data_IF_764845308563
#
_entry.id   IF_764845308563
#
_cell.length_a   1.000
_cell.length_b   1.000
_cell.length_c   1.000
_cell.angle_alpha   90.00
_cell.angle_beta   90.00
_cell.angle_gamma   90.00
#
_symmetry.space_group_name_H-M   'P 1'
#
loop_
_entity.id
_entity.type
_entity.pdbx_description
1 polymer ?
#
# COMPACT_ATOMS: atom_id res chain seq x y z
N UNK A 1 5.44 3.30 6.87
CA UNK A 1 3.98 3.87 6.28
C UNK A 1 4.33 4.47 7.51
N UNK A 2 4.16 6.59 7.13
CA UNK A 2 4.21 7.38 7.99
C UNK A 2 2.47 7.52 8.97
N UNK A 3 2.78 7.41 10.54
CA UNK A 3 1.73 7.35 11.09
C UNK A 3 0.46 8.44 11.27
N UNK A 4 0.65 9.51 10.41
CA UNK A 4 0.02 10.32 10.07
C UNK A 4 -0.12 11.08 8.82
N UNK A 5 -1.83 11.21 8.44
CA UNK A 5 -1.92 11.98 7.58
C UNK A 5 -1.80 12.91 6.84
N UNK A 6 -0.24 13.16 7.34
CA UNK A 6 0.35 14.85 6.94
C UNK A 6 1.18 14.01 6.09
N UNK A 7 0.83 14.15 4.58
CA UNK A 7 1.90 14.13 3.55
C UNK A 7 2.88 14.78 2.97
N UNK A 8 3.38 14.77 4.02
CA UNK A 8 4.43 15.45 3.67
C UNK A 8 5.57 15.09 4.45
N UNK A 9 6.33 13.96 3.63
CA UNK A 9 7.40 12.75 3.99
C UNK A 9 8.22 13.86 3.98
N UNK A 10 8.88 14.56 4.80
CA UNK A 10 9.72 15.59 5.19
C UNK A 10 10.88 14.71 5.62
N UNK A 11 12.07 14.58 4.93
CA UNK A 11 13.46 14.17 5.75
C UNK A 11 13.10 14.71 6.94
N UNK A 12 13.74 13.73 7.88
CA UNK A 12 14.00 14.54 9.56
C UNK A 12 15.52 14.25 9.71
N UNK A 13 16.15 15.16 10.75
CA UNK A 13 17.68 14.74 10.56
C UNK A 13 17.74 13.52 11.63
N UNK A 14 16.79 12.86 11.90
CA UNK A 14 16.85 11.17 12.46
C UNK A 14 17.17 10.29 12.09
N UNK A 15 16.34 10.19 10.48
CA UNK A 15 16.80 9.15 9.55
C UNK A 15 18.33 9.67 9.09
N UNK A 16 18.25 10.98 8.90
CA UNK A 16 20.01 11.69 8.51
C UNK A 16 21.37 10.92 9.26
N UNK A 17 20.35 10.81 10.58
CA UNK A 17 21.69 10.40 11.53
C UNK A 17 21.68 8.72 11.57
N UNK A 18 20.63 8.15 11.18
CA UNK A 18 20.55 6.64 11.87
C UNK A 18 21.55 6.41 9.95
N UNK A 19 21.20 6.87 8.87
CA UNK A 19 21.96 6.56 7.61
C UNK A 19 23.37 6.87 7.35
N UNK A 20 23.72 7.43 8.74
CA UNK A 20 25.39 8.23 8.59
C UNK A 20 26.01 7.23 9.67
N UNK A 21 25.16 6.86 10.57
CA UNK A 21 25.58 6.07 11.67
C UNK A 21 25.88 4.30 10.69
N UNK A 22 24.49 4.21 10.27
CA UNK A 22 25.08 2.97 8.96
C UNK A 22 25.77 3.05 7.96
N UNK A 23 26.60 4.00 7.37
CA UNK A 23 27.15 4.08 6.79
C UNK A 23 28.56 3.77 7.27
N UNK A 24 29.02 4.46 8.54
CA UNK A 24 30.18 4.20 9.15
C UNK A 24 30.15 2.96 9.69
N UNK A 25 29.33 2.36 10.40
CA UNK A 25 29.29 1.06 11.48
C UNK A 25 29.37 -0.13 10.24
N UNK A 26 28.77 -0.29 8.97
CA UNK A 26 28.47 -1.16 7.94
C UNK A 26 29.12 -0.85 6.81
N UNK A 27 29.77 0.21 6.88
CA UNK A 27 30.77 0.23 5.50
C UNK A 27 30.12 0.61 3.98
N UNK A 28 28.65 1.23 4.44
CA UNK A 28 27.42 0.60 3.36
C UNK A 28 27.66 2.70 2.32
N UNK A 29 28.07 2.50 1.45
CA UNK A 29 28.07 4.04 0.60
C UNK A 29 26.36 4.13 0.17
N UNK A 30 26.05 3.32 0.03
CA UNK A 30 24.27 4.68 -0.20
C UNK A 30 23.48 4.86 0.94
N UNK A 31 24.17 4.58 2.23
CA UNK A 31 23.64 4.67 3.20
C UNK A 31 24.10 6.31 3.30
N UNK A 32 25.30 6.42 2.75
CA UNK A 32 26.06 7.50 2.68
C UNK A 32 25.65 8.46 1.90
N UNK A 33 25.33 8.23 0.63
CA UNK A 33 24.51 8.96 -0.65
C UNK A 33 23.37 9.21 -0.05
N UNK A 34 22.15 8.30 0.46
CA UNK A 34 20.92 9.02 1.09
C UNK A 34 20.91 9.80 2.57
N UNK A 35 22.13 9.79 3.00
CA UNK A 35 22.31 11.23 3.60
C UNK A 35 22.73 12.49 3.30
N UNK A 36 23.85 12.06 2.38
CA UNK A 36 24.08 13.42 1.38
C UNK A 36 23.18 14.06 0.17
N UNK A 37 22.36 13.37 -0.32
CA UNK A 37 21.32 13.90 -0.81
C UNK A 37 20.11 14.83 0.13
N UNK A 38 19.85 14.29 1.35
CA UNK A 38 19.19 14.88 1.90
C UNK A 38 19.60 16.28 2.57
N UNK A 39 21.07 16.42 3.08
CA UNK A 39 21.97 17.55 3.65
C UNK A 39 22.29 18.39 2.66
N UNK A 40 22.66 17.77 1.22
CA UNK A 40 22.75 19.13 0.46
C UNK A 40 21.29 19.91 -0.07
N UNK A 41 19.69 19.04 0.02
CA UNK A 41 18.71 19.92 0.21
C UNK A 41 18.68 20.65 1.44
N UNK A 42 18.91 19.97 2.76
CA UNK A 42 18.13 20.83 3.47
C UNK A 42 19.15 21.33 4.69
N UNK A 43 20.57 21.56 4.51
CA UNK A 43 21.90 21.74 5.41
C UNK A 43 21.33 21.24 6.62
N UNK A 44 20.45 22.44 7.18
CA UNK A 44 20.52 22.40 8.23
C UNK A 44 19.34 21.57 9.30
N UNK A 45 18.84 20.83 8.27
CA UNK A 45 17.93 19.39 9.18
C UNK A 45 18.82 18.65 9.84
N UNK A 46 19.86 18.62 10.20
CA UNK A 46 20.48 18.04 11.58
C UNK A 46 20.71 19.26 12.64
N UNK A 47 21.17 20.30 12.44
CA UNK A 47 20.43 21.35 13.10
C UNK A 47 19.51 21.55 14.12
N UNK A 48 18.59 21.81 13.13
CA UNK A 48 17.17 21.25 13.83
C UNK A 48 16.09 19.91 14.33
N UNK A 49 16.95 19.19 14.32
CA UNK A 49 17.25 17.71 15.12
C UNK A 49 17.51 17.38 16.41
N UNK A 50 19.08 17.92 16.56
CA UNK A 50 19.54 18.21 17.75
C UNK A 50 19.63 18.62 18.90
N UNK A 51 18.34 19.65 18.96
CA UNK A 51 18.21 20.49 19.56
C UNK A 51 17.12 20.09 20.89
N UNK A 52 16.32 18.38 20.81
CA UNK A 52 15.63 18.16 21.57
C UNK A 52 14.48 17.38 21.66
N UNK A 53 14.41 15.88 20.74
CA UNK A 53 13.08 15.62 20.78
C UNK A 53 13.61 14.15 21.03
N UNK A 54 14.54 13.29 20.41
CA UNK A 54 14.81 11.66 20.09
C UNK A 54 16.16 11.61 19.88
N UNK A 55 15.71 10.38 20.99
CA UNK A 55 16.91 9.57 21.68
C UNK A 55 18.19 9.80 20.27
N UNK A 56 19.20 10.74 20.09
CA UNK A 56 19.86 10.90 19.02
C UNK A 56 20.66 10.82 18.85
N UNK A 57 21.31 10.18 17.96
CA UNK A 57 22.46 9.15 17.43
C UNK A 57 23.81 10.63 17.47
N UNK A 58 23.58 11.94 18.48
CA UNK A 58 24.09 13.01 18.46
C UNK A 58 25.28 12.58 19.24
N UNK A 59 25.23 11.96 20.29
CA UNK A 59 26.34 11.25 21.45
C UNK A 59 27.29 10.04 20.48
N UNK A 60 27.29 9.41 19.33
CA UNK A 60 27.40 8.48 18.78
C UNK A 60 28.04 9.53 17.42
N UNK A 61 27.99 10.62 17.00
CA UNK A 61 28.46 11.29 16.14
C UNK A 61 29.94 11.93 16.61
N UNK A 62 29.41 12.55 17.91
CA UNK A 62 30.25 12.99 18.65
C UNK A 62 31.51 12.18 18.86
N UNK A 63 31.43 10.98 19.36
CA UNK A 63 32.53 10.16 20.23
C UNK A 63 33.16 8.65 18.74
N UNK A 64 32.32 8.42 17.68
CA UNK A 64 32.83 7.79 16.53
C UNK A 64 33.85 8.13 16.15
N UNK A 65 34.80 7.13 16.11
CA UNK A 65 36.19 7.33 15.19
C UNK A 65 35.86 6.78 13.80
N UNK A 66 34.93 6.13 13.57
CA UNK A 66 34.33 5.81 11.83
C UNK A 66 34.49 6.70 10.82
N UNK A 67 35.03 6.51 9.89
CA UNK A 67 34.92 7.08 8.85
C UNK A 67 33.65 6.59 8.20
N UNK A 68 33.52 7.53 6.88
CA UNK A 68 32.19 7.37 6.37
C UNK A 68 33.22 6.50 4.70
N UNK A 69 32.65 5.49 4.16
CA UNK A 69 32.97 4.89 2.91
C UNK A 69 33.74 6.13 1.97
N UNK A 70 34.62 5.32 1.45
CA UNK A 70 35.23 5.56 0.88
C UNK A 70 34.83 5.61 -0.98
N UNK A 71 34.05 4.67 -1.04
CA UNK A 71 33.24 4.64 -2.01
C UNK A 71 31.96 5.38 -2.53
N UNK A 72 31.76 6.08 -3.64
CA UNK A 72 30.82 6.45 -3.70
C UNK A 72 29.71 5.66 -4.75
N UNK A 73 28.72 5.29 -3.97
CA UNK A 73 27.42 4.90 -4.65
C UNK A 73 26.18 5.42 -5.35
N UNK A 74 25.46 5.24 -6.32
CA UNK A 74 24.15 6.16 -6.42
C UNK A 74 23.18 5.53 -6.21
N UNK A 75 21.80 6.29 -5.68
CA UNK A 75 20.40 5.27 -5.18
C UNK A 75 19.99 4.60 -6.46
N UNK A 76 20.49 5.01 -7.53
CA UNK A 76 19.53 4.75 -8.94
C UNK A 76 19.99 3.59 -9.19
N UNK A 77 21.51 2.72 -8.37
CA UNK A 77 21.87 1.52 -8.28
C UNK A 77 21.25 0.59 -7.42
N UNK A 78 20.42 0.96 -6.12
CA UNK A 78 19.45 0.08 -5.42
C UNK A 78 18.56 -0.60 -6.57
N UNK A 79 17.97 -1.35 -5.99
CA UNK A 79 16.85 -2.33 -6.68
C UNK A 79 15.45 -1.84 -6.24
N UNK A 80 14.75 -1.67 -7.72
CA UNK A 80 13.65 -0.60 -7.62
C UNK A 80 12.72 -1.28 -6.48
N UNK A 81 12.48 -2.67 -6.46
CA UNK A 81 11.83 -3.14 -5.57
C UNK A 81 12.32 -3.57 -4.23
N UNK A 82 11.59 -3.70 -3.20
CA UNK A 82 12.44 -4.09 -1.60
C UNK A 82 11.21 -4.44 -1.15
N UNK A 83 11.46 -5.73 -0.75
CA UNK A 83 10.39 -6.75 0.33
C UNK A 83 10.75 -6.72 1.71
N UNK A 84 10.52 -6.48 2.91
CA UNK A 84 10.10 -6.34 3.99
C UNK A 84 9.60 -7.59 4.64
N UNK A 85 9.84 -9.01 4.52
CA UNK A 85 8.90 -9.78 4.75
C UNK A 85 8.35 -9.63 6.07
N UNK A 86 9.81 -9.74 6.60
CA UNK A 86 9.91 -9.99 8.57
C UNK A 86 8.57 -8.68 9.15
N UNK A 87 8.81 -7.28 8.30
CA UNK A 87 7.76 -6.41 8.94
C UNK A 87 6.72 -6.17 8.17
N UNK A 88 6.24 -7.09 6.93
CA UNK A 88 5.25 -7.05 6.47
C UNK A 88 4.92 -5.91 5.48
N UNK A 89 5.99 -5.43 4.76
CA UNK A 89 6.13 -3.79 4.01
C UNK A 89 6.61 -4.51 2.59
N UNK A 90 6.16 -3.90 1.96
CA UNK A 90 7.02 -3.83 0.46
C UNK A 90 6.68 -2.26 -0.67
N UNK A 91 8.24 -1.99 -1.30
CA UNK A 91 7.94 -0.88 -2.01
C UNK A 91 8.46 -1.09 -3.35
N UNK A 92 7.33 -0.89 -4.27
CA UNK A 92 8.10 -0.54 -5.69
C UNK A 92 8.10 0.55 -6.58
N UNK A 93 9.48 0.90 -6.97
CA UNK A 93 9.70 2.26 -7.37
C UNK A 93 10.20 2.23 -8.91
N UNK A 94 10.02 3.65 -9.66
CA UNK A 94 10.72 3.58 -10.86
C UNK A 94 11.78 4.14 -10.99
N UNK A 95 12.56 4.83 -9.90
CA UNK A 95 13.49 5.77 -10.07
C UNK A 95 14.05 5.65 -8.88
N UNK A 96 14.73 5.66 -7.65
CA UNK A 96 15.68 5.95 -6.70
C UNK A 96 16.64 7.36 -6.88
N UNK A 97 17.19 7.06 -7.75
CA UNK A 97 18.07 8.20 -8.25
C UNK A 97 17.51 9.73 -8.55
N UNK A 98 16.20 9.44 -8.94
CA UNK A 98 15.57 11.17 -9.23
C UNK A 98 14.23 10.74 -8.55
N UNK A 99 13.79 10.99 -7.46
CA UNK A 99 12.76 11.24 -6.44
C UNK A 99 12.00 12.07 -7.02
N UNK A 100 12.07 13.38 -7.63
CA UNK A 100 11.42 14.33 -8.15
C UNK A 100 10.40 13.11 -10.08
N UNK A 101 10.65 12.28 -9.98
CA UNK A 101 9.84 11.68 -11.05
C UNK A 101 9.33 9.96 -10.79
N UNK A 102 9.98 9.85 -9.52
CA UNK A 102 9.88 8.61 -9.08
C UNK A 102 8.36 8.46 -8.68
N UNK A 103 7.62 7.81 -9.48
CA UNK A 103 6.50 6.99 -9.19
C UNK A 103 6.93 5.71 -8.47
N UNK A 104 6.20 5.47 -7.47
CA UNK A 104 6.15 4.84 -6.03
C UNK A 104 4.55 3.99 -5.58
N UNK A 105 4.55 2.41 -5.47
CA UNK A 105 3.59 1.79 -4.84
C UNK A 105 4.50 0.86 -3.41
N UNK A 106 3.44 1.19 -2.56
CA UNK A 106 4.00 0.71 -1.22
C UNK A 106 2.71 -0.20 -0.95
N UNK A 107 3.14 -1.39 0.04
CA UNK A 107 2.17 -2.03 0.26
C UNK A 107 2.84 -2.23 1.79
N UNK A 108 1.60 -2.74 2.09
CA UNK A 108 1.23 -3.46 3.95
C UNK A 108 0.48 -4.81 3.94
N UNK A 109 1.37 -5.47 4.30
CA UNK A 109 0.42 -7.44 4.73
C UNK A 109 1.36 -7.86 6.11
N UNK A 110 0.92 -7.15 7.36
CA UNK A 110 1.97 -7.22 8.58
C UNK A 110 1.69 -8.17 9.65
N UNK A 111 2.64 -9.11 9.51
CA UNK A 111 2.63 -10.43 10.71
C UNK A 111 2.05 -10.26 12.37
N UNK A 112 2.74 -8.58 12.02
CA UNK A 112 1.92 -8.12 13.62
C UNK A 112 0.64 -7.25 13.66
N UNK A 113 0.08 -7.83 12.81
CA UNK A 113 -1.53 -6.93 12.83
C UNK A 113 -1.92 -5.51 13.11
N UNK A 114 -2.23 -5.07 14.16
CA UNK A 114 -3.14 -3.89 14.30
C UNK A 114 -2.60 -2.91 15.50
N UNK A 115 -1.68 -3.36 15.93
CA UNK A 115 -1.94 -3.25 17.57
C UNK A 115 -1.25 -1.62 17.65
N UNK A 116 -1.24 -1.00 18.75
CA UNK A 116 -0.72 0.65 19.22
C UNK A 116 -0.95 1.44 18.15
N UNK A 117 -0.47 1.58 17.52
CA UNK A 117 -0.40 3.03 16.39
C UNK A 117 -0.67 2.54 15.04
N UNK A 118 -0.57 1.14 15.08
CA UNK A 118 -0.52 0.81 13.54
C UNK A 118 -2.39 0.62 13.18
N UNK A 119 -2.72 0.51 11.63
CA UNK A 119 -3.66 0.46 11.35
C UNK A 119 -4.36 -0.76 10.82
N UNK A 120 -5.28 -0.73 10.90
CA UNK A 120 -6.34 -2.24 10.47
C UNK A 120 -6.01 -2.08 8.60
N UNK A 121 -5.18 -1.94 8.22
CA UNK A 121 -4.78 -2.05 6.63
C UNK A 121 -4.18 -3.03 5.97
N UNK A 122 -4.26 -4.18 6.74
CA UNK A 122 -3.72 -5.59 5.87
C UNK A 122 -4.02 -5.70 3.86
N UNK A 123 -3.23 -5.94 3.36
CA UNK A 123 -3.32 -6.14 1.95
C UNK A 123 -3.35 -4.47 1.48
N UNK A 124 -3.45 -3.44 2.20
CA UNK A 124 -3.37 -2.13 1.66
C UNK A 124 -2.03 -1.34 0.83
N UNK A 125 -2.61 -0.95 -0.14
CA UNK A 125 -1.55 -0.03 -1.06
C UNK A 125 -1.15 1.56 -0.79
N UNK A 126 -0.31 1.92 -1.20
CA UNK A 126 -0.39 3.36 -1.55
C UNK A 126 0.31 3.73 -2.76
N UNK A 127 -0.12 4.79 -3.77
CA UNK A 127 0.81 5.54 -5.09
C UNK A 127 0.93 6.33 -4.33
N UNK A 128 3.00 6.94 -5.18
CA UNK A 128 3.36 8.09 -4.97
C UNK A 128 3.92 8.77 -6.09
N UNK A 129 3.70 9.84 -6.20
CA UNK A 129 4.65 10.46 -7.65
C UNK A 129 5.55 11.57 -7.50
N UNK A 130 6.65 12.27 -7.32
CA UNK A 130 7.64 13.31 -6.93
C UNK A 130 7.24 13.27 -5.46
N UNK A 131 7.59 12.14 -4.57
CA UNK A 131 7.42 11.76 -3.13
C UNK A 131 6.44 12.41 -2.57
N UNK A 132 5.23 12.76 -3.27
CA UNK A 132 4.04 12.81 -2.84
C UNK A 132 2.43 11.91 -3.19
N UNK A 133 1.74 11.30 -1.84
CA UNK A 133 0.79 10.34 -2.03
C UNK A 133 -0.15 11.12 -3.24
N UNK A 134 -0.57 10.28 -3.59
CA UNK A 134 -1.93 9.94 -4.89
C UNK A 134 -2.83 9.13 -4.40
N UNK A 135 -3.40 7.85 -4.40
CA UNK A 135 -3.89 6.89 -3.94
C UNK A 135 -3.28 6.79 -2.43
N UNK A 136 -3.61 7.34 -0.88
CA UNK A 136 -3.38 7.31 -0.03
C UNK A 136 -4.48 6.70 1.07
N UNK A 137 -4.12 6.31 2.17
CA UNK A 137 -4.90 6.20 3.56
C UNK A 137 -5.73 7.43 4.10
N UNK A 138 -6.95 7.59 3.97
CA UNK A 138 -7.54 9.15 4.42
C UNK A 138 -7.75 8.94 6.06
N UNK A 139 -8.61 9.97 6.88
CA UNK A 139 -8.69 9.97 8.15
C UNK A 139 -7.88 10.45 8.70
N UNK A 140 -8.25 11.30 9.94
CA UNK A 140 -7.33 12.01 10.95
C UNK A 140 -6.68 11.78 12.25
N UNK A 141 -5.80 11.43 12.87
CA UNK A 141 -5.34 11.28 13.83
C UNK A 141 -5.61 12.47 14.97
N UNK A 142 -7.05 12.44 15.28
CA UNK A 142 -7.27 13.48 15.88
C UNK A 142 -6.96 13.31 17.68
N UNK A 143 -7.15 11.89 17.65
CA UNK A 143 -6.54 11.45 19.33
C UNK A 143 -5.90 10.01 18.72
N UNK A 144 -6.61 9.31 20.15
CA UNK A 144 -5.62 7.97 20.23
C UNK A 144 -7.17 6.99 19.89
N UNK A 145 -7.83 7.13 20.82
CA UNK A 145 -9.24 6.41 20.76
C UNK A 145 -10.53 7.22 20.39
N UNK A 146 -10.64 8.40 19.88
CA UNK A 146 -11.72 9.36 19.90
C UNK A 146 -12.42 8.34 18.60
N UNK A 147 -13.67 8.21 18.14
CA UNK A 147 -14.42 8.30 17.31
C UNK A 147 -14.02 8.62 16.05
N UNK A 148 -13.57 9.25 15.72
CA UNK A 148 -12.58 9.83 14.07
C UNK A 148 -11.73 8.82 13.66
N UNK A 149 -10.77 8.81 15.00
CA UNK A 149 -9.83 7.19 14.91
C UNK A 149 -9.95 6.42 14.95
N UNK A 150 -10.81 5.98 15.89
CA UNK A 150 -11.22 4.75 15.81
C UNK A 150 -12.19 3.98 14.55
N UNK A 151 -12.95 4.71 13.50
CA UNK A 151 -13.69 4.53 12.96
C UNK A 151 -13.68 4.95 11.60
N UNK A 152 -12.76 5.49 11.46
CA UNK A 152 -12.37 6.28 10.27
C UNK A 152 -10.61 6.15 10.45
N UNK A 153 -9.88 6.74 10.57
CA UNK A 153 -8.49 6.64 10.82
C UNK A 153 -7.84 5.67 10.65
N UNK A 154 -7.98 4.52 11.92
CA UNK A 154 -8.06 3.50 11.94
C UNK A 154 -7.84 2.37 11.26
N UNK A 155 -9.44 2.35 10.61
CA UNK A 155 -10.11 1.42 10.30
C UNK A 155 -9.88 1.30 8.70
N UNK A 156 -10.51 -0.35 8.46
CA UNK A 156 -10.23 -0.43 7.02
C UNK A 156 -10.49 0.39 6.03
N UNK A 157 -12.35 1.07 6.54
CA UNK A 157 -12.71 2.05 5.53
C UNK A 157 -12.23 3.33 4.95
N UNK A 158 -10.87 3.56 5.76
CA UNK A 158 -9.77 4.11 5.23
C UNK A 158 -8.83 4.35 4.22
N UNK A 159 -8.59 2.85 3.99
CA UNK A 159 -6.96 2.68 3.08
C UNK A 159 -7.74 2.14 2.35
N UNK A 160 -6.62 1.73 1.13
CA UNK A 160 -6.87 1.32 -0.30
C UNK A 160 -6.94 -0.56 -0.36
N UNK A 161 -7.48 -1.03 0.13
CA UNK A 161 -7.97 -2.06 0.74
C UNK A 161 -9.52 -2.90 0.58
N UNK A 162 -9.80 -4.21 1.08
CA UNK A 162 -11.15 -4.47 0.96
C UNK A 162 -12.38 -4.36 2.25
N UNK A 163 -13.45 -4.40 2.01
CA UNK A 163 -14.61 -4.67 3.01
C UNK A 163 -15.23 -5.96 2.51
N UNK A 164 -15.83 -6.59 3.31
CA UNK A 164 -16.45 -7.96 3.70
C UNK A 164 -17.70 -7.64 4.20
N UNK A 165 -18.93 -7.04 3.21
CA UNK A 165 -20.28 -6.56 4.09
C UNK A 165 -20.17 -5.73 4.70
N UNK A 166 -19.23 -4.46 4.48
CA UNK A 166 -19.07 -3.37 5.15
C UNK A 166 -18.04 -3.55 5.94
N UNK A 167 -17.47 -4.84 6.55
CA UNK A 167 -16.90 -4.72 7.83
C UNK A 167 -15.32 -4.90 7.41
N UNK A 168 -14.81 -4.12 8.55
CA UNK A 168 -13.30 -3.90 8.76
C UNK A 168 -12.40 -5.05 9.25
N UNK A 169 -11.51 -5.03 8.88
CA UNK A 169 -10.44 -5.38 9.70
C UNK A 169 -10.26 -5.65 11.33
N UNK A 170 -9.50 -6.68 12.11
CA UNK A 170 -9.40 -6.38 13.77
C UNK A 170 -9.06 -6.01 13.82
N UNK A 171 -8.77 -4.85 14.91
CA UNK A 171 -8.00 -3.82 15.83
C UNK A 171 -6.97 -5.12 16.73
N UNK A 172 -5.83 -5.19 16.66
CA UNK A 172 -4.88 -6.06 17.41
C UNK A 172 -3.85 -7.12 16.81
N UNK A 173 -3.30 -7.56 17.04
CA UNK A 173 -2.43 -8.74 16.73
C UNK A 173 -2.79 -9.75 16.22
N UNK A 174 -4.02 -10.17 16.38
CA UNK A 174 -4.86 -11.24 15.87
C UNK A 174 -5.61 -10.63 14.24
N UNK A 175 -5.66 -9.71 13.73
CA UNK A 175 -5.86 -9.03 12.96
C UNK A 175 -4.70 -8.88 11.49
N UNK A 176 -3.60 -10.09 11.61
CA UNK A 176 -2.75 -10.09 10.56
C UNK A 176 -2.94 -10.55 9.83
N UNK A 177 -1.73 -10.03 8.73
CA UNK A 177 -1.37 -10.80 7.25
C UNK A 177 -0.10 -10.84 7.10
N UNK A 178 0.21 -11.77 6.32
CA UNK A 178 1.40 -11.70 5.74
C UNK A 178 2.24 -11.49 4.23
N UNK A 179 3.70 -11.59 3.54
CA UNK A 179 3.66 -11.61 2.33
C UNK A 179 4.11 -12.81 2.02
N UNK A 180 3.49 -14.02 1.77
CA UNK A 180 4.07 -15.09 1.48
C UNK A 180 4.89 -15.53 0.40
N UNK A 181 4.88 -14.24 -0.55
CA UNK A 181 5.65 -15.04 -2.24
C UNK A 181 5.68 -13.19 -2.50
N UNK A 182 7.59 -12.96 -2.98
CA UNK A 182 7.65 -12.12 -3.68
C UNK A 182 8.72 -12.27 -4.59
N UNK A 183 8.63 -11.85 -5.52
CA UNK A 183 9.86 -11.74 -6.58
C UNK A 183 10.60 -10.25 -6.71
N UNK A 184 11.70 -9.77 -6.14
CA UNK A 184 12.90 -8.91 -6.30
C UNK A 184 13.29 -8.46 -7.93
N UNK A 185 12.63 -8.30 -9.14
CA UNK A 185 13.39 -8.26 -10.38
C UNK A 185 13.70 -7.62 -11.20
N UNK A 186 14.31 -7.08 -12.29
CA UNK A 186 14.61 -6.05 -13.20
C UNK A 186 13.22 -5.50 -13.93
N UNK A 187 12.89 -6.34 -14.75
CA UNK A 187 11.98 -6.10 -15.84
C UNK A 187 10.59 -6.17 -15.15
N UNK A 188 10.32 -7.19 -14.15
CA UNK A 188 9.24 -7.30 -13.54
C UNK A 188 9.51 -7.57 -12.01
N UNK A 189 8.52 -7.64 -11.48
CA UNK A 189 8.33 -7.43 -10.27
C UNK A 189 7.14 -8.03 -9.26
N UNK A 190 7.12 -8.80 -8.32
CA UNK A 190 6.43 -9.39 -7.92
C UNK A 190 6.19 -9.82 -5.84
N UNK A 191 4.79 -9.42 -5.81
CA UNK A 191 4.10 -9.33 -4.53
C UNK A 191 3.18 -10.11 -4.00
N UNK A 192 2.96 -10.57 -3.24
CA UNK A 192 1.62 -11.64 -2.42
C UNK A 192 1.42 -11.23 -1.39
N UNK A 193 0.13 -10.56 -0.94
CA UNK A 193 0.08 -10.23 0.64
C UNK A 193 -1.33 -10.99 0.89
N UNK A 194 -1.22 -11.57 1.95
CA UNK A 194 -2.45 -12.77 2.25
C UNK A 194 -3.09 -12.19 3.78
N UNK A 195 -4.27 -11.32 3.78
CA UNK A 195 -4.82 -11.07 4.85
C UNK A 195 -6.23 -11.64 5.34
N UNK A 196 -6.16 -13.00 4.75
CA UNK A 196 -7.41 -13.78 5.29
C UNK A 196 -7.80 -14.45 6.97
N UNK A 197 -6.62 -13.80 7.51
CA UNK A 197 -6.75 -13.75 8.91
C UNK A 197 -7.15 -12.51 9.88
N UNK A 198 -7.33 -11.41 8.49
CA UNK A 198 -7.20 -10.20 9.12
C UNK A 198 -8.57 -10.00 9.61
N UNK A 199 -9.67 -9.81 9.16
CA UNK A 199 -11.28 -9.89 9.21
C UNK A 199 -11.78 -10.56 10.51
N UNK A 200 -12.23 -9.99 11.42
CA UNK A 200 -13.88 -10.98 12.32
C UNK A 200 -13.74 -9.93 13.22
N UNK A 201 -14.11 -10.14 14.76
CA UNK A 201 -14.40 -9.47 15.96
C UNK A 201 -13.26 -8.87 16.36
N UNK A 202 -13.20 -8.08 17.47
CA UNK A 202 -12.13 -7.46 18.46
C UNK A 202 -12.21 -8.01 19.26
N UNK A 203 -11.07 -9.28 19.43
CA UNK A 203 -11.10 -10.13 20.77
C UNK A 203 -9.80 -9.73 21.46
N UNK A 204 -8.93 -8.79 21.38
CA UNK A 204 -8.15 -8.10 22.12
C UNK A 204 -7.82 -7.85 23.41
N UNK A 205 -7.42 -8.27 24.80
CA UNK A 205 -7.71 -7.91 25.82
C UNK A 205 -7.34 -5.87 25.69
N UNK A 206 -6.14 -5.83 25.19
CA UNK A 206 -6.28 -4.16 25.69
C UNK A 206 -7.16 -3.63 24.83
N UNK A 207 -7.53 -3.98 23.46
CA UNK A 207 -8.37 -3.20 22.80
C UNK A 207 -9.84 -3.57 23.67
N UNK A 208 -10.58 -4.05 24.38
CA UNK A 208 -11.44 -4.51 24.57
C UNK A 208 -11.66 -3.12 26.25
N UNK A 209 -10.45 -3.39 26.35
CA UNK A 209 -10.43 -2.61 27.79
C UNK A 209 -10.44 -1.14 27.48
N UNK A 210 -9.73 -0.60 26.38
CA UNK A 210 -9.61 0.76 25.97
C UNK A 210 -11.12 1.23 25.23
N UNK A 211 -11.67 0.22 24.95
CA UNK A 211 -12.69 0.44 23.79
C UNK A 211 -13.49 0.77 25.37
N UNK A 212 -14.26 0.45 26.24
CA UNK A 212 -14.29 0.83 27.69
C UNK A 212 -14.63 1.65 27.94
N UNK A 213 -12.86 2.01 27.98
CA UNK A 213 -13.00 3.21 28.80
C UNK A 213 -13.02 4.72 27.61
N UNK A 214 -13.08 4.49 26.67
CA UNK A 214 -13.23 5.76 25.37
C UNK A 214 -14.71 5.82 25.23
N UNK A 215 -15.69 4.74 25.15
CA UNK A 215 -16.42 4.18 25.05
C UNK A 215 -16.85 4.06 23.37
N UNK A 216 -15.83 3.55 22.51
CA UNK A 216 -15.55 2.72 21.62
C UNK A 216 -16.38 1.53 21.40
N UNK A 217 -17.51 1.30 20.27
CA UNK A 217 -18.20 0.25 20.23
C UNK A 217 -17.18 -1.01 19.47
N UNK A 218 -17.45 -2.08 19.69
CA UNK A 218 -16.62 -3.22 18.55
C UNK A 218 -18.06 -3.97 17.79
N UNK A 219 -19.09 -2.99 16.99
CA UNK A 219 -20.18 -3.94 17.16
C UNK A 219 -20.34 -3.91 15.55
N UNK A 220 -21.65 -4.64 14.68
CA UNK A 220 -21.66 -5.07 13.46
C UNK A 220 -22.00 -4.27 13.01
N UNK A 221 -22.38 -2.90 13.41
CA UNK A 221 -22.60 -1.48 12.68
C UNK A 221 -21.37 -0.55 12.83
N UNK A 222 -20.92 -0.74 13.63
CA UNK A 222 -19.31 -0.25 13.52
C UNK A 222 -18.29 -0.62 12.87
N UNK A 223 -18.69 -2.41 11.89
CA UNK A 223 -17.77 -2.71 11.33
C UNK A 223 -16.73 -4.17 11.52
N UNK A 224 -17.22 -4.42 12.72
CA UNK A 224 -16.71 -5.37 13.35
C UNK A 224 -17.83 -6.99 13.76
N UNK A 225 -17.49 -7.54 13.19
CA UNK A 225 -18.62 -8.91 13.21
C UNK A 225 -17.95 -10.62 12.93
N UNK A 226 -18.22 -11.73 12.93
CA UNK A 226 -17.44 -12.68 12.66
C UNK A 226 -17.21 -12.72 11.62
N UNK A 227 -15.84 -13.69 10.97
CA UNK A 227 -15.33 -13.47 10.26
C UNK A 227 -15.60 -14.08 9.24
N UNK A 228 -16.35 -13.84 7.96
CA UNK A 228 -17.26 -14.53 7.01
C UNK A 228 -16.14 -14.52 5.95
N UNK A 229 -14.61 -14.73 5.87
CA UNK A 229 -14.10 -14.94 5.10
C UNK A 229 -12.89 -15.87 4.86
N UNK A 230 -12.79 -16.56 4.01
CA UNK A 230 -12.22 -18.18 3.78
C UNK A 230 -10.43 -17.61 3.41
N UNK A 231 -10.64 -16.45 2.04
CA UNK A 231 -9.59 -16.36 1.75
C UNK A 231 -9.44 -14.48 1.31
N UNK A 232 -8.32 -13.95 1.63
CA UNK A 232 -8.15 -12.36 0.99
C UNK A 232 -6.42 -12.45 0.37
N UNK A 233 -6.23 -12.83 -0.81
CA UNK A 233 -4.90 -12.79 -1.20
C UNK A 233 -5.05 -11.52 -2.46
N UNK A 234 -4.07 -10.54 -2.55
CA UNK A 234 -3.50 -9.49 -2.89
C UNK A 234 -2.31 -9.37 -3.76
N UNK A 235 -2.44 -9.95 -5.68
CA UNK A 235 -1.21 -9.95 -6.01
C UNK A 235 -0.61 -8.86 -6.24
N UNK A 236 -0.05 -8.30 -6.70
CA UNK A 236 0.73 -6.63 -7.18
C UNK A 236 2.11 -7.41 -7.82
N UNK A 237 1.97 -6.71 -9.15
CA UNK A 237 3.31 -6.85 -10.35
C UNK A 237 3.54 -5.76 -10.86
N UNK A 238 5.10 -5.67 -10.79
CA UNK A 238 5.08 -4.03 -11.16
C UNK A 238 5.78 -4.40 -12.78
N UNK A 239 5.20 -3.32 -13.82
CA UNK A 239 6.02 -3.69 -15.10
C UNK A 239 7.04 -2.79 -15.65
N UNK A 240 8.18 -3.55 -15.32
CA UNK A 240 9.54 -3.04 -15.27
C UNK A 240 9.58 -1.65 -14.64
N UNK A 241 9.89 -0.82 -15.21
CA UNK A 241 10.20 0.84 -14.31
C UNK A 241 9.36 1.93 -15.14
N UNK A 242 8.05 1.63 -15.12
CA UNK A 242 6.92 1.94 -16.17
C UNK A 242 5.63 2.93 -15.43
N UNK A 243 5.69 2.88 -14.31
CA UNK A 243 4.70 3.01 -12.95
C UNK A 243 3.87 2.44 -13.14
N UNK A 244 3.71 1.63 -13.61
CA UNK A 244 2.56 0.43 -14.40
C UNK A 244 2.00 -0.41 -13.24
N UNK A 245 1.04 -0.83 -12.69
CA UNK A 245 1.34 -1.76 -11.66
C UNK A 245 -0.16 -2.49 -11.73
N UNK A 246 -0.09 -4.26 -12.07
CA UNK A 246 -1.28 -5.24 -12.01
C UNK A 246 -1.64 -5.51 -10.48
N UNK A 247 -2.75 -5.57 -10.05
CA UNK A 247 -3.34 -5.62 -9.00
C UNK A 247 -4.34 -6.65 -8.82
N UNK A 248 -4.27 -7.99 -8.83
CA UNK A 248 -5.31 -8.84 -9.04
C UNK A 248 -5.40 -9.29 -7.54
N UNK A 249 -6.89 -9.39 -7.01
CA UNK A 249 -7.59 -9.65 -5.91
C UNK A 249 -8.23 -10.57 -5.77
N UNK A 250 -7.67 -12.10 -5.07
CA UNK A 250 -8.29 -12.92 -5.17
C UNK A 250 -9.45 -13.56 -3.49
N UNK A 251 -10.24 -13.12 -3.72
CA UNK A 251 -11.66 -13.06 -2.42
C UNK A 251 -12.41 -14.62 -2.62
N UNK A 252 -12.96 -15.11 -1.24
CA UNK A 252 -13.42 -15.98 -1.08
C UNK A 252 -14.27 -15.62 0.49
N UNK A 253 -15.48 -16.25 -0.10
CA UNK A 253 -16.23 -15.84 1.54
C UNK A 253 -16.15 -17.26 2.00
N UNK A 254 -16.59 -17.43 3.10
CA UNK A 254 -17.74 -18.68 3.66
C UNK A 254 -19.06 -18.54 3.15
N UNK A 255 -20.13 -17.64 3.11
CA UNK A 255 -21.16 -17.18 2.59
C UNK A 255 -20.92 -16.40 1.10
N UNK A 256 -21.91 -16.26 0.54
CA UNK A 256 -22.16 -14.83 -0.23
C UNK A 256 -22.59 -13.55 0.61
N UNK A 257 -21.41 -12.69 0.27
CA UNK A 257 -20.72 -11.43 0.77
C UNK A 257 -20.95 -10.26 -0.09
N UNK A 258 -21.16 -8.87 0.01
CA UNK A 258 -20.63 -8.07 -0.74
C UNK A 258 -18.96 -7.73 -0.64
N UNK A 259 -18.45 -7.34 -1.66
CA UNK A 259 -16.84 -6.90 -1.55
C UNK A 259 -16.39 -5.74 -2.10
N UNK A 260 -16.19 -4.84 -1.07
CA UNK A 260 -16.09 -3.35 -1.65
C UNK A 260 -14.68 -3.06 -1.59
N UNK A 261 -13.80 -2.34 -3.14
CA UNK A 261 -12.69 -2.24 -3.49
C UNK A 261 -13.14 -0.86 -3.04
N UNK A 262 -11.76 -0.60 -2.15
CA UNK A 262 -11.60 1.32 -2.14
C UNK A 262 -10.55 1.93 -2.58
N UNK A 263 -10.81 2.84 -2.39
CA UNK A 263 -9.49 4.07 -3.43
C UNK A 263 -9.86 5.46 -2.49
N UNK A 264 -8.42 5.97 -2.10
CA UNK A 264 -8.83 7.11 -1.14
C UNK A 264 -8.21 8.42 -2.01
N UNK A 265 -8.28 9.64 -2.07
CA UNK A 265 -7.13 10.80 -2.16
C UNK A 265 -7.37 11.36 -1.17
N UNK A 266 -6.37 12.61 -0.51
CA UNK A 266 -6.05 13.14 0.51
C UNK A 266 -5.66 14.69 0.25
N UNK A 267 -5.61 15.29 -0.91
CA UNK A 267 -5.05 16.68 -1.58
C UNK A 267 -5.75 16.84 -2.60
N UNK A 268 -6.20 16.15 -3.27
CA UNK A 268 -6.65 16.36 -4.73
C UNK A 268 -8.19 15.48 -4.52
N UNK A 269 -9.53 16.26 -5.25
CA UNK A 269 -10.29 15.35 -5.95
C UNK A 269 -9.65 14.32 -6.71
N UNK A 270 -10.68 12.62 -6.37
CA UNK A 270 -10.50 11.56 -7.44
C UNK A 270 -11.61 11.97 -8.53
N UNK A 271 -11.78 11.74 -9.94
CA UNK A 271 -12.72 11.76 -10.89
C UNK A 271 -12.92 10.55 -11.02
N UNK A 272 -13.90 10.13 -11.43
CA UNK A 272 -14.44 8.31 -11.50
C UNK A 272 -14.81 8.80 -13.56
N UNK A 273 -15.19 7.55 -13.96
CA UNK A 273 -15.35 7.05 -15.33
C UNK A 273 -16.03 5.68 -15.17
N UNK A 274 -17.25 5.33 -15.25
CA UNK A 274 -18.19 4.51 -15.79
C UNK A 274 -17.57 4.39 -17.31
N UNK A 275 -17.23 3.08 -17.47
CA UNK A 275 -17.46 2.71 -18.57
C UNK A 275 -17.77 1.09 -19.13
N UNK A 276 -18.01 0.36 -20.31
CA UNK A 276 -18.35 -0.93 -20.58
C UNK A 276 -17.38 -1.99 -19.95
N UNK A 277 -17.94 -2.30 -19.08
CA UNK A 277 -17.02 -3.78 -17.86
C UNK A 277 -15.90 -2.88 -17.71
N UNK A 278 -15.91 -1.71 -17.00
CA UNK A 278 -14.64 -0.74 -16.51
C UNK A 278 -14.83 0.23 -15.46
N UNK A 279 -14.26 0.68 -14.33
CA UNK A 279 -14.40 1.71 -13.94
C UNK A 279 -12.88 2.07 -14.11
N UNK A 280 -13.30 3.01 -15.01
CA UNK A 280 -11.20 3.85 -14.35
C UNK A 280 -11.47 5.26 -13.01
N UNK A 281 -10.87 5.26 -12.21
CA UNK A 281 -10.91 5.78 -10.95
C UNK A 281 -9.37 6.94 -11.02
N UNK A 282 -9.10 8.25 -11.32
CA UNK A 282 -7.81 9.09 -11.28
C UNK A 282 -7.62 10.06 -10.02
N UNK A 283 -6.41 9.24 -9.45
CA UNK A 283 -6.35 10.30 -8.60
C UNK A 283 -4.56 11.19 -8.85
N UNK A 284 -5.11 12.46 -8.12
CA UNK A 284 -3.43 13.74 -8.68
C UNK A 284 -2.91 14.05 -7.51
N UNK A 285 -1.48 14.54 -7.33
CA UNK A 285 -1.27 15.40 -6.30
C UNK A 285 -1.04 16.43 -6.80
N UNK A 286 -0.46 17.36 -5.52
CA UNK A 286 0.10 18.91 -6.25
C UNK A 286 1.94 18.98 -6.83
N UNK A 287 2.42 17.57 -6.64
CA UNK A 287 3.36 17.62 -7.34
C UNK A 287 3.34 17.22 -8.71
N UNK A 288 2.12 17.33 -9.68
CA UNK A 288 2.02 17.06 -11.06
C UNK A 288 2.16 15.46 -11.25
N UNK A 289 1.64 14.34 -10.12
CA UNK A 289 2.09 13.34 -10.00
C UNK A 289 0.45 12.58 -10.23
N UNK A 290 0.03 11.35 -11.57
CA UNK A 290 -1.22 11.01 -11.54
C UNK A 290 -1.35 9.30 -11.25
N UNK A 291 -2.17 8.94 -11.21
CA UNK A 291 -2.52 7.68 -11.28
C UNK A 291 -3.98 7.25 -11.30
N UNK A 292 -3.97 6.45 -12.21
CA UNK A 292 -5.01 6.22 -12.76
C UNK A 292 -5.37 4.78 -13.15
N UNK A 293 -6.41 4.43 -11.99
CA UNK A 293 -6.78 3.04 -11.60
C UNK A 293 -8.04 2.35 -12.28
N UNK A 294 -7.23 1.07 -13.53
CA UNK A 294 -8.65 1.05 -14.83
C UNK A 294 -9.01 -0.04 -14.13
N UNK A 295 -10.29 -0.59 -13.39
CA UNK A 295 -11.07 -1.49 -12.09
C UNK A 295 -11.67 -2.45 -13.01
N UNK A 296 -11.51 -3.85 -12.96
CA UNK A 296 -12.66 -4.45 -13.77
C UNK A 296 -12.85 -5.65 -12.52
N UNK A 297 -14.05 -5.87 -12.29
CA UNK A 297 -14.45 -7.05 -11.68
C UNK A 297 -15.19 -8.41 -11.72
N UNK A 298 -15.36 -9.65 -11.50
CA UNK A 298 -15.83 -10.70 -11.86
C UNK A 298 -17.16 -10.73 -11.77
N UNK A 299 -17.85 -10.00 -10.79
CA UNK A 299 -19.42 -9.21 -10.34
C UNK A 299 -19.75 -8.24 -10.71
N UNK A 300 -21.04 -7.90 -11.03
CA UNK A 300 -21.81 -6.68 -11.02
C UNK A 300 -21.36 -5.58 -9.68
N UNK A 301 -20.76 -4.50 -9.84
CA UNK A 301 -20.39 -3.69 -9.15
C UNK A 301 -21.25 -2.17 -9.14
N UNK A 302 -21.51 -1.79 -7.95
CA UNK A 302 -22.44 -0.35 -7.54
C UNK A 302 -21.28 0.78 -7.06
N UNK A 303 -20.89 1.62 -7.65
CA UNK A 303 -20.00 2.56 -7.64
C UNK A 303 -20.31 3.83 -6.73
N UNK A 304 -19.56 4.72 -5.63
CA UNK A 304 -20.01 5.78 -4.89
C UNK A 304 -18.45 6.46 -4.57
N UNK A 305 -18.67 7.74 -5.03
CA UNK A 305 -17.43 8.73 -4.40
C UNK A 305 -18.25 9.52 -3.46
N UNK A 306 -17.26 9.66 -2.33
CA UNK A 306 -18.16 11.06 -1.10
C UNK A 306 -16.74 11.61 -1.09
N UNK A 307 -16.85 13.05 -0.16
CA UNK A 307 -15.93 13.93 -0.21
C UNK A 307 -16.06 13.65 1.85
N UNK A 308 -16.65 13.09 2.32
CA UNK A 308 -17.30 13.02 3.81
C UNK A 308 -16.65 11.39 3.92
N UNK A 309 -16.77 11.76 5.71
CA UNK A 309 -15.90 10.98 6.66
C UNK A 309 -17.24 9.92 6.99
N UNK A 310 -17.82 8.90 6.87
CA UNK A 310 -18.52 8.03 7.27
C UNK A 310 -18.95 7.84 8.66
N UNK A 311 -17.91 8.42 9.23
CA UNK A 311 -18.05 8.76 11.20
C UNK A 311 -18.14 10.26 11.46
N UNK A 312 -18.87 10.49 12.53
CA UNK A 312 -18.87 11.75 13.05
C UNK A 312 -17.21 12.39 13.37
N UNK A 313 -16.93 13.55 13.13
CA UNK A 313 -17.70 14.31 12.52
C UNK A 313 -17.80 14.00 10.89
N UNK A 314 -18.53 13.98 9.98
CA UNK A 314 -18.96 13.77 8.71
C UNK A 314 -17.95 14.79 7.95
N UNK A 315 -18.17 15.91 8.02
CA UNK A 315 -17.62 16.68 7.52
C UNK A 315 -16.66 17.91 8.36
N UNK A 316 -15.54 18.27 7.81
CA UNK A 316 -14.54 18.52 8.78
C UNK A 316 -14.17 20.22 8.27
N UNK A 317 -14.92 20.69 7.41
CA UNK A 317 -14.78 22.13 7.41
C UNK A 317 -15.27 23.02 8.01
N UNK A 318 -16.72 22.66 8.80
CA UNK A 318 -16.93 23.73 10.02
C UNK A 318 -16.42 23.34 11.57
N UNK A 319 -15.55 22.42 11.82
CA UNK A 319 -15.52 21.78 13.45
C UNK A 319 -14.94 22.62 14.01
N UNK A 320 -14.98 23.04 14.90
CA UNK A 320 -14.32 24.00 15.78
C UNK A 320 -14.05 23.09 17.00
N UNK A 321 -12.85 23.24 18.14
CA UNK A 321 -12.34 22.51 19.29
C UNK A 321 -13.31 23.04 20.50
N UNK A 322 -13.09 23.30 21.82
CA UNK A 322 -13.95 23.18 22.70
C UNK A 322 -13.62 24.65 22.86
N UNK A 323 -12.88 25.51 22.30
CA UNK A 323 -12.51 27.03 22.51
C UNK A 323 -13.18 27.59 21.52
N UNK A 324 -14.30 26.84 20.47
CA UNK A 324 -14.71 27.59 19.17
C UNK A 324 -13.73 27.88 18.19
N UNK A 325 -12.06 27.09 18.49
CA UNK A 325 -11.17 27.58 17.35
C UNK A 325 -11.45 26.56 16.16
N UNK A 326 -11.50 27.28 14.74
CA UNK A 326 -11.56 26.28 14.01
C UNK A 326 -10.65 25.21 13.56
N UNK A 327 -11.00 23.88 13.54
CA UNK A 327 -9.95 22.61 13.44
C UNK A 327 -9.52 22.57 11.66
N UNK A 328 -8.85 23.14 11.25
CA UNK A 328 -7.59 22.88 10.07
C UNK A 328 -7.83 21.35 9.64
N UNK A 329 -8.74 20.71 9.23
CA UNK A 329 -8.63 19.32 8.72
C UNK A 329 -9.23 19.13 7.66
N UNK A 330 -8.45 18.88 6.24
CA UNK A 330 -9.34 19.10 4.81
C UNK A 330 -10.57 17.80 5.10
N UNK A 331 -11.64 17.58 4.30
CA UNK A 331 -11.87 16.34 3.97
C UNK A 331 -11.05 15.54 3.11
N UNK A 332 -11.37 14.01 2.63
CA UNK A 332 -10.67 13.50 1.84
C UNK A 332 -11.87 12.91 1.10
N UNK A 333 -11.35 12.11 -0.29
CA UNK A 333 -12.14 11.71 -1.31
C UNK A 333 -12.28 9.98 -1.16
N UNK A 334 -13.35 9.29 -0.94
CA UNK A 334 -13.40 8.00 -0.67
C UNK A 334 -14.08 7.11 -1.95
N UNK A 335 -13.46 6.65 -3.11
CA UNK A 335 -14.27 5.40 -3.97
C UNK A 335 -14.28 4.27 -3.35
N UNK A 336 -15.92 3.87 -3.69
CA UNK A 336 -16.33 2.35 -3.03
C UNK A 336 -16.61 1.91 -4.96
N UNK A 337 -15.80 0.76 -4.76
CA UNK A 337 -16.58 -0.03 -6.32
C UNK A 337 -17.26 -1.41 -5.28
N UNK A 338 -18.57 -1.83 -5.09
CA UNK A 338 -18.96 -2.75 -4.28
C UNK A 338 -19.66 -3.71 -4.85
N UNK A 339 -19.32 -5.15 -5.03
CA UNK A 339 -19.83 -6.35 -5.70
C UNK A 339 -21.57 -6.48 -5.16
N UNK A 340 -22.23 -6.71 -6.37
CA UNK A 340 -23.53 -7.58 -5.57
C UNK A 340 -22.73 -9.05 -4.59
N UNK A 341 -23.86 -9.35 -3.99
CA UNK A 341 -23.65 -10.55 -2.97
C UNK A 341 -22.90 -11.93 -4.03
N UNK A 342 -22.17 -12.20 -3.40
CA UNK A 342 -21.55 -13.13 -4.07
C UNK A 342 -19.76 -14.15 -3.24
N UNK A 343 -20.07 -15.16 -3.16
CA UNK A 343 -19.15 -16.22 -2.62
C UNK A 343 -17.65 -15.75 -2.86
N UNK A 344 -17.42 -15.91 -4.20
CA UNK A 344 -16.21 -15.63 -4.93
C UNK A 344 -16.11 -14.45 -5.84
N UNK A 345 -15.35 -13.46 -5.74
CA UNK A 345 -15.02 -12.37 -6.57
C UNK A 345 -13.58 -11.73 -6.76
N UNK A 346 -13.44 -11.82 -7.45
CA UNK A 346 -11.71 -11.55 -8.50
C UNK A 346 -11.87 -9.69 -8.99
N UNK A 347 -11.40 -9.17 -8.49
CA UNK A 347 -10.69 -7.83 -9.12
C UNK A 347 -9.44 -7.68 -9.73
N UNK A 348 -9.38 -7.08 -10.35
CA UNK A 348 -8.25 -6.77 -11.35
C UNK A 348 -7.92 -4.78 -11.59
N UNK A 349 -7.05 -4.60 -11.27
CA UNK A 349 -6.52 -3.14 -11.07
C UNK A 349 -5.25 -3.22 -12.04
N UNK A 350 -5.61 -2.23 -12.85
CA UNK A 350 -4.29 -1.63 -13.87
C UNK A 350 -4.06 -0.44 -13.32
N UNK A 351 -2.99 -0.18 -12.81
CA UNK A 351 -3.15 1.17 -11.94
C UNK A 351 -1.52 1.94 -12.50
N UNK A 352 -1.68 3.05 -13.55
CA UNK A 352 -0.78 3.60 -14.12
C UNK A 352 -0.30 5.09 -13.42
N UNK A 353 0.81 5.00 -12.80
CA UNK A 353 1.26 5.91 -12.00
C UNK A 353 2.23 6.60 -12.45
N UNK A 354 2.26 8.02 -12.49
CA UNK A 354 3.20 8.89 -13.57
C UNK A 354 2.97 10.43 -13.29
N UNK A 355 3.61 11.46 -13.72
CA UNK A 355 4.05 12.86 -13.59
C UNK A 355 3.05 13.10 -14.63
N UNK A 356 2.34 14.45 -14.69
CA UNK A 356 1.45 14.93 -15.83
C UNK A 356 2.21 15.36 -17.44
N UNK A 357 3.77 15.26 -17.46
CA UNK A 357 4.31 15.02 -18.67
C UNK A 357 3.90 14.36 -19.44
N UNK A 358 3.56 13.15 -19.44
CA UNK A 358 3.48 11.92 -19.42
C UNK A 358 1.83 11.71 -20.08
N UNK A 359 1.14 11.14 -21.22
CA UNK A 359 -0.10 10.54 -20.94
C UNK A 359 -0.50 9.88 -20.51
N UNK A 360 -1.41 9.17 -19.96
CA UNK A 360 -1.94 7.66 -19.61
C UNK A 360 -1.98 6.92 -20.56
N UNK A 361 -1.53 5.38 -19.80
CA UNK A 361 -1.05 4.52 -20.78
C UNK A 361 -2.74 3.97 -21.34
N UNK A 362 -2.60 3.56 -22.89
CA UNK A 362 -3.79 3.39 -23.33
C UNK A 362 -4.09 1.61 -22.70
N UNK A 363 -4.82 1.35 -22.01
CA UNK A 363 -5.69 -0.40 -21.43
C UNK A 363 -6.68 -0.58 -22.05
N UNK A 364 -6.49 -1.81 -22.48
CA UNK A 364 -7.56 -2.29 -23.52
C UNK A 364 -7.64 -3.50 -23.36
N UNK A 365 -8.89 -3.94 -22.67
CA UNK A 365 -9.91 -4.94 -22.81
C UNK A 365 -10.30 -5.95 -23.73
N UNK A 366 -10.03 -6.80 -23.83
CA UNK A 366 -11.01 -8.31 -25.03
C UNK A 366 -11.46 -9.30 -23.73
N UNK A 367 -12.31 -9.53 -23.50
CA UNK A 367 -12.97 -10.79 -22.68
C UNK A 367 -11.74 -10.78 -21.40
N UNK A 368 -11.22 -11.80 -21.25
CA UNK A 368 -9.96 -12.35 -20.18
C UNK A 368 -8.35 -11.63 -20.46
N UNK A 369 -8.18 -10.67 -21.30
CA UNK A 369 -6.69 -10.15 -21.50
C UNK A 369 -7.18 -8.40 -21.15
N UNK A 370 -6.43 -8.42 -21.03
CA UNK A 370 -6.15 -6.91 -20.81
C UNK A 370 -4.33 -6.38 -21.44
N UNK A 371 -4.57 -5.57 -22.18
CA UNK A 371 -3.35 -5.21 -22.68
C UNK A 371 -2.98 -3.46 -22.51
N UNK A 372 -2.00 -3.26 -21.81
CA UNK A 372 -1.35 -2.46 -21.65
C UNK A 372 0.27 -1.95 -22.12
N UNK A 373 0.73 -1.06 -23.33
CA UNK A 373 1.68 -1.00 -23.80
C UNK A 373 1.84 -2.59 -24.75
N UNK A 374 3.42 -3.58 -24.22
CA UNK A 374 4.07 -4.57 -25.04
C UNK A 374 3.48 -5.65 -23.82
N UNK A 375 2.67 -4.99 -23.01
CA UNK A 375 2.29 -6.22 -21.93
C UNK A 375 0.89 -6.48 -22.13
N UNK A 376 1.12 -8.13 -22.08
CA UNK A 376 -0.66 -8.68 -22.24
C UNK A 376 -0.90 -9.49 -20.70
N UNK A 377 -1.83 -9.20 -20.10
CA UNK A 377 -2.52 -9.66 -18.77
C UNK A 377 -3.31 -10.22 -19.07
N UNK A 378 -3.40 -11.74 -18.99
CA UNK A 378 -4.74 -12.67 -18.76
C UNK A 378 -4.94 -13.11 -17.67
N UNK A 379 -6.21 -13.36 -17.20
CA UNK A 379 -6.56 -13.73 -15.56
C UNK A 379 -7.90 -13.95 -15.19
N UNK A 380 -8.19 -14.81 -14.52
CA UNK A 380 -9.74 -15.13 -14.46
C UNK A 380 -10.44 -14.21 -13.53
N UNK A 381 -11.28 -13.64 -14.09
CA UNK A 381 -12.05 -13.47 -13.66
C UNK A 381 -13.85 -12.96 -13.82
N UNK A 382 -13.73 -14.33 -13.56
CA UNK A 382 -14.92 -15.50 -13.49
C UNK A 382 -15.09 -15.87 -11.87
N UNK A 383 -16.56 -15.81 -11.15
CA UNK A 383 -16.65 -16.23 -10.60
C UNK A 383 -16.40 -17.72 -9.83
N UNK A 384 -16.12 -18.59 -11.00
CA UNK A 384 -15.89 -20.14 -11.14
C UNK A 384 -14.72 -19.91 -11.56
N UNK A 385 -14.27 -21.44 -11.54
CA UNK A 385 -12.62 -21.62 -11.41
C UNK A 385 -11.62 -21.41 -10.06
N UNK A 386 -10.49 -21.64 -10.34
CA UNK A 386 -9.34 -21.11 -9.54
C UNK A 386 -8.74 -20.33 -9.98
N UNK A 387 -8.29 -19.36 -8.88
CA UNK A 387 -7.64 -18.45 -9.59
C UNK A 387 -6.20 -18.00 -10.48
N UNK A 388 -6.28 -17.21 -11.12
CA UNK A 388 -5.12 -17.07 -12.36
C UNK A 388 -5.05 -16.07 -12.72
N UNK A 389 -3.49 -15.73 -12.89
CA UNK A 389 -3.02 -14.49 -13.69
C UNK A 389 -1.69 -14.92 -14.10
N UNK A 390 -1.73 -14.50 -15.40
CA UNK A 390 -0.31 -14.35 -16.65
C UNK A 390 -0.40 -13.03 -16.56
N UNK A 391 0.88 -12.66 -16.58
CA UNK A 391 1.84 -11.18 -17.05
C UNK A 391 3.08 -11.77 -18.41
N UNK A 392 2.35 -11.54 -19.38
CA UNK A 392 4.15 -11.43 -20.49
C UNK A 392 4.07 -10.21 -21.17
N UNK A 393 5.79 -9.80 -21.34
CA UNK A 393 5.97 -9.27 -22.65
C UNK A 393 7.25 -9.89 -23.41
N UNK A 394 6.75 -10.20 -24.91
CA UNK A 394 7.09 -11.27 -25.56
C UNK A 394 8.17 -10.18 -25.96
N UNK A 395 8.19 -9.27 -25.88
CA UNK A 395 9.68 -8.21 -26.80
C UNK A 395 10.79 -8.54 -25.65
N UNK A 396 10.61 -8.40 -24.28
CA UNK A 396 11.16 -8.37 -23.19
C UNK A 396 11.89 -10.42 -23.27
N UNK A 397 10.99 -11.45 -23.03
CA UNK A 397 10.93 -12.29 -22.82
C UNK A 397 10.58 -12.55 -21.42
N UNK A 398 10.09 -11.29 -21.13
CA UNK A 398 9.37 -11.81 -19.17
C UNK A 398 7.79 -12.36 -19.18
N UNK A 399 7.95 -13.07 -18.04
CA UNK A 399 6.38 -13.18 -17.68
C UNK A 399 6.71 -13.53 -16.46
N UNK A 400 5.10 -13.75 -15.95
CA UNK A 400 4.79 -14.32 -14.63
C UNK A 400 3.36 -15.15 -15.12
N UNK A 401 3.65 -16.23 -14.36
CA UNK A 401 2.56 -17.04 -14.35
C UNK A 401 1.94 -17.58 -13.10
N UNK A 402 0.93 -16.77 -12.41
CA UNK A 402 0.24 -17.47 -11.02
C UNK A 402 -0.97 -18.23 -11.54
N UNK A 403 -1.23 -19.72 -10.38
CA UNK A 403 -2.31 -20.12 -11.22
C UNK A 403 -2.44 -21.41 -9.83
N UNK A 404 -3.85 -20.87 -9.20
CA UNK A 404 -3.94 -21.31 -7.70
C UNK A 404 -4.65 -23.08 -7.83
N UNK A 405 -4.92 -23.51 -9.10
CA UNK A 405 -5.39 -24.77 -9.19
C UNK A 405 -3.47 -25.95 -9.00
N UNK A 406 -2.50 -24.87 -9.38
CA UNK A 406 -1.31 -26.31 -8.69
C UNK A 406 -1.00 -25.84 -7.63
N UNK A 407 -0.58 -27.13 -7.00
CA UNK A 407 0.35 -27.35 -5.46
C UNK A 407 1.12 -27.16 -5.27
N UNK A 408 2.00 -27.46 -6.24
CA UNK A 408 3.55 -27.01 -6.91
C UNK A 408 3.93 -26.02 -7.82
N UNK A 409 4.68 -24.99 -8.23
CA UNK A 409 4.78 -24.49 -9.11
C UNK A 409 4.18 -23.62 -9.07
N UNK A 410 2.69 -23.08 -8.68
CA UNK A 410 1.50 -22.19 -9.01
C UNK A 410 2.15 -20.82 -9.26
N UNK A 411 3.29 -20.50 -8.35
CA UNK A 411 4.25 -19.10 -8.98
C UNK A 411 5.36 -19.33 -9.91
N UNK A 412 6.08 -18.83 -10.94
CA UNK A 412 6.53 -19.47 -12.24
C UNK A 412 7.29 -17.20 -12.83
N UNK A 413 8.02 -17.30 -12.27
CA UNK A 413 8.70 -16.04 -12.96
C UNK A 413 9.76 -16.15 -14.23
N UNK A 414 9.96 -15.36 -15.13
CA UNK A 414 11.00 -15.31 -16.22
C UNK A 414 11.09 -13.78 -16.09
N UNK A 415 12.41 -13.79 -16.00
CA UNK A 415 12.99 -12.54 -16.09
C UNK A 415 13.98 -11.83 -16.85
N UNK A 416 14.63 -10.86 -16.82
CA UNK A 416 15.57 -10.55 -17.53
C UNK A 416 16.60 -9.66 -16.40
N UNK A 417 17.57 -10.13 -15.99
CA UNK A 417 18.69 -10.12 -15.05
C UNK A 417 20.00 -9.50 -15.39
N UNK A 418 20.46 -8.26 -15.65
CA UNK A 418 21.52 -7.84 -15.90
C UNK A 418 21.63 -8.65 -17.39
N UNK A 419 21.05 -8.89 -18.56
CA UNK A 419 20.64 -9.10 -19.64
C UNK A 419 20.38 -10.76 -20.08
N UNK A 420 20.64 -11.29 -18.65
CA UNK A 420 20.61 -13.21 -18.83
C UNK A 420 18.84 -13.47 -18.72
N UNK A 421 18.53 -14.16 -18.93
CA UNK A 421 17.23 -14.77 -18.98
C UNK A 421 16.89 -15.99 -17.90
N UNK A 422 16.57 -15.54 -16.54
CA UNK A 422 16.14 -16.58 -15.46
C UNK A 422 14.86 -16.92 -15.34
N UNK A 423 14.86 -17.88 -14.81
CA UNK A 423 13.35 -19.16 -14.77
C UNK A 423 13.56 -19.40 -12.85
N UNK A 424 12.19 -18.39 -12.46
CA UNK A 424 12.05 -19.29 -10.94
C UNK A 424 10.73 -19.64 -10.57
N UNK A 425 10.92 -20.70 -9.54
CA UNK A 425 9.18 -21.58 -9.13
C UNK A 425 9.34 -20.57 -7.78
N UNK A 426 8.46 -19.88 -7.44
CA UNK A 426 8.30 -19.19 -5.96
C UNK A 426 7.55 -20.28 -5.23
N UNK A 427 8.03 -20.55 -3.84
CA UNK A 427 7.41 -20.92 -2.59
C UNK A 427 7.01 -20.31 -1.92
N UNK A 428 6.41 -20.39 -0.95
CA UNK A 428 5.63 -19.55 0.25
C UNK A 428 6.18 -20.11 1.41
N UNK A 429 6.79 -18.43 1.77
CA UNK A 429 7.32 -18.41 3.23
C UNK A 429 6.42 -18.07 3.90
N UNK A 430 6.12 -19.05 4.98
CA UNK A 430 5.56 -18.94 6.41
C UNK A 430 6.01 -18.40 7.85
N UNK A 431 5.85 -17.12 8.35
CA UNK A 431 6.79 -16.73 8.97
C UNK A 431 7.03 -17.68 10.46
N UNK A 432 8.15 -17.63 11.20
CA UNK A 432 8.22 -18.46 12.35
C UNK A 432 7.76 -17.62 13.32
N UNK A 433 6.27 -17.60 13.95
CA UNK A 433 6.24 -17.05 14.70
C UNK A 433 6.16 -17.80 16.10
N UNK A 434 7.83 -17.71 17.24
CA UNK A 434 8.07 -17.80 18.09
C UNK A 434 6.88 -17.26 18.83
N UNK A 435 5.83 -17.63 19.47
CA UNK A 435 5.01 -16.86 20.37
C UNK A 435 5.23 -17.18 21.85
#
# INVERSE_FOLDING_TARGET
IPYTTRQKMKPNGTRVGYADALARECNNPWAAAYARTILEKEPDIMKKTFLGKSGDLTWYRCTTKKSLPKEERSLAELPMTKVFNETGIATMHTSLGDIGKNAMLSFRSSPYGSTSHALANQNAFNTFYGGKAIFYSSGHRTGFTDDHCMYAYRNTRAHNSILVNGMTQKIGTEGYGWIPRWYEGEKISYIVGDASNAYGKVTAPIWLKRGELSGTQYTPEKGWDENKLDMFRRHIIQLGNSGVYVIYDELEGKEAVTWSYLLHTVELPMEMKELPNEVQVTGKNKAGGVSVAHLFSSAKTEQAIADTFFCAPTNWKNVTNAQGKALKYPNHWHFSSTTVPCKVARFLTVMDTHGNNRPDMKVVRNGNTVQVGDWVINCNLAEKGKAAITVTNKSEKVSLNYDAGKKEGATIVTDQIKGKQISKVLTDYLPDFEI
#
